data_IF_683692212941
#
_entry.id   IF_683692212941
#
_cell.length_a   1.000
_cell.length_b   1.000
_cell.length_c   1.000
_cell.angle_alpha   90.00
_cell.angle_beta   90.00
_cell.angle_gamma   90.00
#
_symmetry.space_group_name_H-M   'P 1'
#
loop_
_entity.id
_entity.type
_entity.pdbx_description
1 polymer ?
#
# COMPACT_ATOMS: atom_id res chain seq x y z
N UNK A 1 -17.86 26.65 -3.25
CA UNK A 1 -17.74 25.56 -3.62
C UNK A 1 -16.86 24.42 -3.29
N UNK A 2 -16.92 23.30 -2.66
CA UNK A 2 -16.23 22.36 -2.42
C UNK A 2 -15.70 21.84 -3.19
N UNK A 3 -14.20 21.80 -3.27
CA UNK A 3 -13.61 20.81 -4.34
C UNK A 3 -13.44 19.02 -3.86
N UNK A 4 -13.73 18.37 -4.21
CA UNK A 4 -13.13 16.90 -4.38
C UNK A 4 -12.27 16.68 -4.17
N UNK A 5 -11.67 15.57 -3.47
CA UNK A 5 -10.31 15.21 -2.75
C UNK A 5 -10.22 14.00 -3.91
N UNK A 6 -9.24 13.86 -4.66
CA UNK A 6 -9.21 12.75 -5.57
C UNK A 6 -7.79 11.99 -4.65
N UNK A 7 -7.95 10.86 -4.39
CA UNK A 7 -7.18 9.97 -4.12
C UNK A 7 -7.20 8.66 -5.28
N UNK A 8 -5.48 8.51 -4.95
CA UNK A 8 -5.10 8.01 -6.28
C UNK A 8 -3.70 6.83 -5.34
N UNK A 9 -3.92 5.16 -5.76
CA UNK A 9 -3.72 4.58 -5.74
C UNK A 9 -2.98 3.36 -6.42
N UNK A 10 -1.72 3.40 -6.29
CA UNK A 10 -0.81 2.64 -7.25
C UNK A 10 -0.56 1.38 -6.85
N UNK A 11 -0.86 0.42 -6.67
CA UNK A 11 -1.02 -1.10 -6.46
C UNK A 11 0.15 -1.90 -7.17
N UNK A 12 1.17 -1.92 -6.96
CA UNK A 12 2.23 -2.65 -7.34
C UNK A 12 2.48 -3.59 -7.16
N UNK A 13 3.06 -4.75 -7.39
CA UNK A 13 3.63 -6.28 -7.66
C UNK A 13 4.56 -6.25 -5.99
N UNK A 14 5.32 -5.29 -5.87
CA UNK A 14 6.30 -4.70 -4.58
C UNK A 14 6.09 -4.13 -3.66
N UNK A 15 5.66 -2.91 -4.02
CA UNK A 15 5.07 -1.81 -3.46
C UNK A 15 4.02 -1.35 -4.09
N UNK A 16 3.05 -0.37 -2.75
CA UNK A 16 2.07 0.49 -2.97
C UNK A 16 2.42 1.67 -2.66
N UNK A 17 1.64 2.81 -3.48
CA UNK A 17 1.59 3.97 -2.85
C UNK A 17 0.32 5.05 -2.86
N UNK A 18 0.04 6.02 -2.04
CA UNK A 18 -1.14 6.30 -2.17
C UNK A 18 -0.54 7.93 -2.19
N UNK A 19 -1.71 8.53 -3.18
CA UNK A 19 -1.60 9.98 -3.38
C UNK A 19 -2.93 10.80 -2.88
N UNK A 20 -2.37 12.05 -2.53
CA UNK A 20 -3.80 12.42 -2.89
C UNK A 20 -3.57 13.88 -3.40
N UNK A 21 -4.47 14.14 -4.31
CA UNK A 21 -4.88 15.48 -4.84
C UNK A 21 -6.05 16.68 -4.17
N UNK A 22 -4.80 17.49 -3.60
CA UNK A 22 -5.56 18.68 -3.22
C UNK A 22 -5.10 20.03 -3.86
N UNK A 23 -5.81 21.08 -4.10
CA UNK A 23 -6.01 22.18 -4.87
C UNK A 23 -5.01 22.07 -6.04
N UNK A 24 -4.83 21.32 -6.77
CA UNK A 24 -4.22 20.40 -8.40
C UNK A 24 -2.85 20.06 -7.77
N UNK A 25 -2.49 20.03 -6.38
CA UNK A 25 -1.20 19.46 -6.35
C UNK A 25 -1.05 17.68 -5.75
N UNK A 26 -0.32 17.65 -6.07
CA UNK A 26 -0.42 15.85 -6.04
C UNK A 26 0.53 15.85 -4.77
N UNK A 27 0.04 14.95 -3.88
CA UNK A 27 0.99 14.54 -2.44
C UNK A 27 0.69 13.34 -2.27
N UNK A 28 2.30 12.75 -1.80
CA UNK A 28 2.34 11.29 -1.35
C UNK A 28 1.87 11.28 0.24
N UNK A 29 1.30 10.15 0.26
CA UNK A 29 0.66 9.85 1.60
C UNK A 29 1.65 9.15 1.83
N UNK A 30 2.48 9.49 3.31
CA UNK A 30 3.42 8.45 3.72
C UNK A 30 2.72 7.68 4.65
N UNK A 31 3.19 5.88 5.05
CA UNK A 31 2.32 5.07 5.93
C UNK A 31 3.16 5.31 7.10
N UNK A 32 2.48 4.29 8.04
CA UNK A 32 2.92 4.63 9.49
C UNK A 32 3.99 4.39 9.89
N UNK A 33 5.38 4.02 8.76
CA UNK A 33 6.33 4.31 9.65
C UNK A 33 6.61 5.36 8.87
N UNK A 34 6.30 6.23 7.91
CA UNK A 34 7.19 7.44 7.26
C UNK A 34 7.84 7.11 6.05
N UNK A 35 7.19 6.41 5.83
CA UNK A 35 7.54 5.97 3.95
C UNK A 35 6.69 6.00 3.06
N UNK A 36 7.03 6.63 2.04
CA UNK A 36 6.18 7.01 0.95
C UNK A 36 5.95 5.92 0.28
N UNK A 37 6.60 4.74 -0.10
CA UNK A 37 6.22 3.43 -0.74
C UNK A 37 5.75 2.29 0.86
N UNK A 38 4.73 1.47 0.40
CA UNK A 38 4.21 0.31 1.21
C UNK A 38 4.86 -0.79 0.80
N UNK A 39 5.69 -1.64 1.16
CA UNK A 39 5.41 -3.38 0.70
C UNK A 39 3.94 -3.69 0.45
N UNK A 40 3.80 -4.42 -0.42
CA UNK A 40 2.91 -5.07 -1.19
C UNK A 40 2.97 -6.50 -0.33
N UNK A 41 2.84 -6.50 0.68
CA UNK A 41 2.62 -7.49 1.31
C UNK A 41 1.62 -7.99 2.54
N UNK A 42 1.28 -9.28 2.62
CA UNK A 42 0.55 -9.54 3.90
C UNK A 42 0.91 -10.65 4.62
N UNK A 43 0.74 -10.40 6.06
CA UNK A 43 1.21 -11.63 6.65
C UNK A 43 -0.48 -11.71 7.69
N UNK A 44 -0.36 -13.00 8.32
CA UNK A 44 -1.24 -13.51 9.19
C UNK A 44 -0.82 -13.99 10.37
N UNK A 45 -1.30 -14.10 11.48
CA UNK A 45 -0.51 -14.53 12.12
C UNK A 45 -1.57 -14.74 13.10
N UNK A 46 -0.90 -15.27 14.67
CA UNK A 46 -2.10 -15.42 15.65
C UNK A 46 -2.68 -14.38 16.18
N UNK A 47 -1.83 -13.32 16.37
CA UNK A 47 -2.45 -11.94 16.83
C UNK A 47 -3.17 -10.69 15.79
N UNK A 48 -2.88 -11.17 14.47
CA UNK A 48 -3.80 -10.68 13.49
C UNK A 48 -3.14 -10.67 12.10
N UNK A 49 -3.68 -9.61 11.76
CA UNK A 49 -2.82 -9.26 10.05
C UNK A 49 -1.78 -8.27 9.92
N UNK A 50 -0.86 -8.91 9.47
CA UNK A 50 0.30 -7.37 9.46
C UNK A 50 0.33 -6.93 8.04
N UNK A 51 0.66 -5.97 7.56
CA UNK A 51 0.45 -5.14 6.52
C UNK A 51 2.08 -4.69 6.14
N UNK A 52 2.81 -4.26 5.15
CA UNK A 52 3.70 -3.79 4.66
C UNK A 52 4.98 -3.82 5.23
N UNK A 53 5.67 -2.98 5.81
CA UNK A 53 7.08 -3.60 6.24
C UNK A 53 7.01 -4.29 7.65
N UNK A 54 6.03 -4.12 8.44
CA UNK A 54 6.19 -5.42 9.40
C UNK A 54 5.52 -6.97 9.26
N UNK A 55 4.97 -7.15 7.98
CA UNK A 55 4.74 -8.46 7.45
C UNK A 55 6.16 -8.34 6.56
N UNK A 56 7.02 -7.90 5.93
CA UNK A 56 8.21 -7.91 5.58
C UNK A 56 8.86 -8.30 6.68
N UNK A 57 8.80 -8.12 7.66
CA UNK A 57 10.16 -8.01 8.83
C UNK A 57 9.75 -9.29 9.60
N UNK A 58 9.17 -10.17 8.90
CA UNK A 58 8.69 -11.48 9.48
C UNK A 58 8.28 -12.98 8.47
N UNK A 59 8.74 -12.50 7.32
CA UNK A 59 8.10 -13.13 6.05
C UNK A 59 9.24 -14.58 6.08
N UNK A 60 10.32 -14.32 6.36
CA UNK A 60 11.43 -15.50 6.66
C UNK A 60 10.71 -16.82 7.32
N UNK A 61 10.39 -15.64 8.66
CA UNK A 61 10.19 -17.00 9.91
C UNK A 61 8.06 -17.27 9.53
N UNK A 62 7.72 -16.55 8.93
CA UNK A 62 6.33 -17.30 8.45
C UNK A 62 6.16 -17.41 6.76
N UNK A 63 6.49 -17.82 6.41
CA UNK A 63 6.63 -17.89 4.78
C UNK A 63 5.46 -18.19 4.66
N UNK A 64 4.72 -19.54 4.71
CA UNK A 64 3.90 -19.70 4.70
C UNK A 64 2.01 -19.02 4.73
N UNK A 65 2.20 -18.49 5.78
CA UNK A 65 1.34 -17.21 6.19
C UNK A 65 1.41 -16.12 5.60
N UNK A 66 2.57 -15.60 4.69
CA UNK A 66 2.90 -14.38 4.40
C UNK A 66 2.96 -14.56 2.70
N UNK A 67 1.46 -13.47 2.30
CA UNK A 67 1.57 -13.08 1.08
C UNK A 67 1.96 -11.91 0.12
N UNK A 68 2.93 -12.43 -0.91
CA UNK A 68 3.42 -11.11 -1.61
C UNK A 68 3.08 -11.47 -3.29
N UNK A 69 3.48 -10.07 -3.77
CA UNK A 69 3.02 -10.15 -5.26
C UNK A 69 3.52 -11.17 -6.25
N UNK A 70 4.28 -12.34 -6.34
CA UNK A 70 4.76 -13.00 -6.81
C UNK A 70 4.72 -12.98 -8.29
N UNK A 71 3.21 -12.48 -8.75
CA UNK A 71 2.58 -12.73 -10.43
C UNK A 71 1.93 -11.73 -10.59
N UNK A 72 1.76 -10.59 -9.80
CA UNK A 72 0.87 -9.75 -10.25
C UNK A 72 1.45 -8.61 -11.09
N UNK A 73 1.74 -9.30 -13.24
CA UNK A 73 2.67 -8.35 -13.83
C UNK A 73 1.71 -6.86 -14.34
N UNK A 74 0.28 -7.07 -13.29
CA UNK A 74 -0.33 -5.85 -13.94
C UNK A 74 -0.02 -4.57 -13.08
N UNK A 75 0.22 -3.26 -13.12
CA UNK A 75 0.09 -1.87 -12.10
C UNK A 75 -1.65 -1.56 -12.00
N UNK A 76 -1.98 -2.19 -10.69
CA UNK A 76 -3.42 -1.64 -10.88
C UNK A 76 -3.72 0.02 -10.10
N UNK A 77 -3.81 0.99 -10.77
CA UNK A 77 -3.85 2.39 -10.44
C UNK A 77 -5.24 2.51 -9.77
N UNK A 78 -5.88 2.77 -8.72
CA UNK A 78 -7.63 3.24 -8.30
C UNK A 78 -7.19 4.59 -7.85
N UNK A 79 -8.00 5.41 -8.53
CA UNK A 79 -8.67 6.86 -8.20
C UNK A 79 -10.42 6.85 -7.42
N UNK A 80 -9.93 7.51 -6.19
CA UNK A 80 -10.67 7.69 -5.45
C UNK A 80 -11.39 9.47 -5.32
N UNK A 81 -12.63 9.52 -5.85
CA UNK A 81 -12.71 11.21 -5.48
C UNK A 81 -13.82 11.56 -4.12
N UNK A 82 -13.94 12.05 -3.19
CA UNK A 82 -14.73 12.19 -2.04
C UNK A 82 -14.89 13.56 -2.22
#
# INVERSE_FOLDING_TARGET
MSKATAIGIDFGTCYTRVAICRNEKPEIIKNDKGNESTPSVVAFTDTGILVGESAVDQMFENASNTVFGRCASTINTFYLTV
#
